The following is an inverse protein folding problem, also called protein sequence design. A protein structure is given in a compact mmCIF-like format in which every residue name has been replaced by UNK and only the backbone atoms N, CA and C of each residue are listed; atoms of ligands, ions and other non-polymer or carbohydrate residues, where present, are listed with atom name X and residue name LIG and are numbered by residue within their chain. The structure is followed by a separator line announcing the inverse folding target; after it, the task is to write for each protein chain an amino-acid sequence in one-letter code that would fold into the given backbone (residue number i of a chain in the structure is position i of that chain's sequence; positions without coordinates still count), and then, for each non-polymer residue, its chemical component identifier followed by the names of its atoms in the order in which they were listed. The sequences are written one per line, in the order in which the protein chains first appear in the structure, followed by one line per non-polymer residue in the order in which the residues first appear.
data_IF_996703084352
#
_entry.id   IF_996703084352
#
_cell.length_a   1.000
_cell.length_b   1.000
_cell.length_c   1.000
_cell.angle_alpha   90.00
_cell.angle_beta   90.00
_cell.angle_gamma   90.00
#
_symmetry.space_group_name_H-M   'P 1'
#
loop_
_entity.id
_entity.type
_entity.pdbx_description
1 polymer ?
#
# COMPACT_ATOMS: atom_id res chain seq x y z
N UNK A 1 18.52 -11.56 3.98
CA UNK A 1 16.93 -10.54 3.33
C UNK A 1 16.20 -10.09 5.37
N UNK A 2 15.95 -11.47 5.89
CA UNK A 2 16.00 -11.40 7.43
C UNK A 2 17.06 -9.82 8.11
N UNK A 3 18.31 -10.20 7.63
CA UNK A 3 19.24 -9.26 8.24
C UNK A 3 18.81 -8.02 7.74
N UNK A 4 18.18 -7.30 6.90
CA UNK A 4 17.74 -6.04 6.72
C UNK A 4 16.84 -5.87 7.88
N UNK A 5 15.47 -6.18 8.14
CA UNK A 5 14.83 -6.13 9.24
C UNK A 5 15.28 -6.11 10.46
N UNK A 6 15.92 -6.74 10.68
CA UNK A 6 17.08 -6.86 11.90
C UNK A 6 17.79 -5.16 11.83
N UNK A 7 18.80 -5.27 11.38
CA UNK A 7 19.81 -3.79 11.34
C UNK A 7 18.70 -2.92 11.16
N UNK A 8 17.27 -2.72 10.61
CA UNK A 8 16.91 -1.57 10.73
C UNK A 8 16.20 -0.91 12.28
N UNK A 9 15.61 -2.49 12.51
CA UNK A 9 15.18 -2.33 14.11
C UNK A 9 16.15 -1.61 14.90
N UNK A 10 17.59 -2.31 14.72
CA UNK A 10 18.51 -2.12 15.57
C UNK A 10 19.21 -0.45 15.48
N UNK A 11 19.19 -0.43 14.19
CA UNK A 11 19.45 1.05 13.55
C UNK A 11 18.49 2.06 14.45
N UNK A 12 17.63 1.83 13.81
CA UNK A 12 16.63 2.75 14.39
C UNK A 12 16.24 3.08 15.67
N UNK A 13 16.31 1.85 16.78
CA UNK A 13 16.34 1.22 18.12
C UNK A 13 14.47 1.01 18.45
N UNK A 14 14.22 0.74 16.86
CA UNK A 14 12.93 0.14 16.52
C UNK A 14 12.49 -0.19 18.59
N UNK A 15 11.38 -0.19 19.17
CA UNK A 15 10.66 -1.07 19.89
C UNK A 15 9.05 -1.24 19.76
N UNK A 16 8.68 -2.04 20.52
CA UNK A 16 6.76 -1.94 20.67
C UNK A 16 6.48 -0.88 21.08
N UNK A 17 7.10 0.40 21.69
CA UNK A 17 6.94 1.49 22.30
C UNK A 17 7.04 2.37 21.30
N UNK A 18 7.49 2.26 20.01
CA UNK A 18 7.28 3.18 18.59
C UNK A 18 6.25 3.46 17.98
N UNK A 19 5.85 4.89 17.77
CA UNK A 19 4.12 5.46 17.46
C UNK A 19 4.18 4.93 15.64
N UNK A 20 2.73 4.50 15.40
CA UNK A 20 2.36 4.46 13.54
C UNK A 20 3.03 5.84 13.08
N UNK A 21 2.86 7.02 13.41
CA UNK A 21 3.84 8.34 12.71
C UNK A 21 5.06 8.21 12.34
N UNK A 22 5.74 7.98 13.74
CA UNK A 22 7.26 7.47 13.71
C UNK A 22 7.81 6.26 12.66
N UNK A 23 7.11 5.37 12.99
CA UNK A 23 7.02 4.05 11.54
C UNK A 23 7.14 4.53 10.54
N UNK A 24 5.96 5.83 9.61
CA UNK A 24 5.75 5.98 9.13
C UNK A 24 6.42 6.88 8.48
N UNK A 25 7.23 7.53 8.29
CA UNK A 25 8.68 8.24 8.40
C UNK A 25 9.84 7.19 7.74
N UNK A 26 10.29 5.69 8.19
CA UNK A 26 11.27 5.47 7.45
C UNK A 26 10.50 4.57 6.25
N UNK A 27 9.11 4.28 5.74
CA UNK A 27 8.28 3.55 4.88
C UNK A 27 9.19 3.56 3.61
N UNK A 28 10.23 4.88 2.79
CA UNK A 28 10.76 4.87 1.81
C UNK A 28 11.94 4.40 1.83
N UNK A 29 12.64 4.51 3.09
CA UNK A 29 13.95 4.18 3.32
C UNK A 29 14.09 2.71 2.99
N UNK A 30 13.48 2.02 3.61
CA UNK A 30 12.86 0.80 4.06
C UNK A 30 12.63 0.17 2.83
N UNK A 31 11.60 0.34 1.88
CA UNK A 31 11.10 0.21 0.47
C UNK A 31 12.25 0.21 -0.18
N UNK A 32 13.00 1.49 -0.60
CA UNK A 32 13.84 1.27 -1.26
C UNK A 32 15.19 0.08 -1.01
N UNK A 33 15.73 -0.19 0.54
CA UNK A 33 15.85 -1.28 0.77
C UNK A 33 15.92 -2.87 0.75
N UNK A 34 14.74 -2.44 0.73
CA UNK A 34 13.91 -4.00 0.11
C UNK A 34 13.63 -4.40 -1.75
N UNK A 35 13.86 -2.90 -1.79
CA UNK A 35 13.24 -3.19 -3.61
C UNK A 35 14.87 -3.26 -4.19
N UNK A 36 15.97 -2.44 -3.80
CA UNK A 36 17.15 -2.73 -4.86
C UNK A 36 17.63 -3.61 -5.08
N UNK A 37 17.79 -3.38 -6.61
CA UNK A 37 18.00 -4.35 -7.49
C UNK A 37 17.16 -5.67 -7.82
N UNK A 38 15.95 -5.30 -7.33
CA UNK A 38 15.47 -6.98 -7.35
C UNK A 38 14.22 -6.27 -8.08
N UNK A 39 13.67 -7.98 -9.06
CA UNK A 39 12.48 -7.48 -9.46
C UNK A 39 11.01 -7.72 -8.66
N UNK A 40 9.93 -7.44 -9.23
CA UNK A 40 8.85 -6.94 -8.51
C UNK A 40 8.54 -8.42 -7.11
N UNK A 41 8.52 -9.48 -8.33
CA UNK A 41 8.29 -10.58 -7.39
C UNK A 41 9.74 -10.77 -6.07
N UNK A 42 10.91 -10.80 -6.27
CA UNK A 42 11.63 -11.04 -5.24
C UNK A 42 11.67 -9.74 -4.22
N UNK A 43 10.91 -8.65 -4.38
CA UNK A 43 10.49 -7.75 -4.02
C UNK A 43 9.47 -7.66 -2.55
N UNK A 44 8.84 -8.32 -3.79
CA UNK A 44 7.17 -8.88 -2.45
C UNK A 44 8.45 -9.78 -2.00
N UNK A 45 8.57 -10.63 -2.23
CA UNK A 45 9.00 -12.14 -1.22
C UNK A 45 10.00 -11.62 0.22
N UNK A 46 10.71 -10.39 0.05
CA UNK A 46 11.44 -9.95 0.52
C UNK A 46 10.50 -8.78 1.62
N UNK A 47 9.11 -8.04 1.08
CA UNK A 47 8.78 -7.42 2.21
C UNK A 47 7.76 -8.61 2.64
N UNK A 48 7.48 -9.53 2.51
CA UNK A 48 6.62 -11.00 3.24
C UNK A 48 7.59 -11.59 4.50
N UNK A 49 8.93 -11.50 4.03
CA UNK A 49 10.01 -11.77 5.00
C UNK A 49 10.31 -10.92 6.03
N UNK A 50 10.52 -9.58 5.63
CA UNK A 50 11.08 -8.54 6.62
C UNK A 50 9.78 -8.28 7.48
N UNK A 51 8.39 -8.42 7.20
CA UNK A 51 7.13 -8.23 7.99
C UNK A 51 6.86 -9.43 8.92
N UNK A 52 7.60 -10.42 8.66
CA UNK A 52 7.67 -11.72 9.26
C UNK A 52 8.86 -11.47 10.66
N UNK A 53 9.68 -10.94 10.13
CA UNK A 53 10.68 -11.04 11.09
C UNK A 53 10.59 -9.49 11.79
N UNK A 54 9.92 -8.58 12.02
CA UNK A 54 9.21 -7.16 12.42
C UNK A 54 8.67 -7.86 13.56
N UNK A 55 7.47 -8.71 13.40
CA UNK A 55 6.87 -9.78 14.05
C UNK A 55 7.75 -10.12 15.31
N UNK A 56 8.61 -11.03 14.55
CA UNK A 56 9.44 -11.87 15.32
C UNK A 56 10.46 -10.94 16.27
N UNK A 57 10.53 -9.60 15.92
CA UNK A 57 11.19 -9.00 17.10
C UNK A 57 10.24 -8.48 18.17
N UNK A 58 8.86 -8.69 18.02
CA UNK A 58 8.13 -8.30 18.90
C UNK A 58 7.76 -6.65 18.63
N UNK A 59 7.40 -6.57 17.11
CA UNK A 59 6.55 -5.10 16.70
C UNK A 59 5.18 -5.80 16.78
N UNK A 60 3.74 -5.28 16.52
CA UNK A 60 3.03 -5.48 16.66
C UNK A 60 2.49 -5.84 14.58
N UNK A 61 1.64 -6.35 14.44
CA UNK A 61 1.35 -6.97 13.36
C UNK A 61 1.08 -5.17 12.75
N UNK A 62 0.39 -4.38 13.25
CA UNK A 62 0.23 -2.88 12.86
C UNK A 62 1.36 -2.27 12.25
N UNK A 63 2.37 -2.39 13.45
CA UNK A 63 3.74 -1.66 13.78
C UNK A 63 4.02 -2.14 11.86
N UNK A 64 4.31 -3.03 11.82
CA UNK A 64 4.92 -4.11 10.78
C UNK A 64 4.08 -3.32 9.73
N UNK A 65 2.86 -3.51 9.47
CA UNK A 65 1.82 -3.20 7.57
C UNK A 65 2.11 -1.56 8.17
N UNK A 66 2.28 -0.66 9.08
CA UNK A 66 3.20 0.56 8.79
C UNK A 66 4.50 0.27 8.07
N UNK A 67 5.25 -0.12 8.58
CA UNK A 67 6.67 -0.09 8.20
C UNK A 67 6.43 -0.77 6.77
N UNK A 68 6.01 -2.26 6.31
CA UNK A 68 5.52 -2.26 4.92
C UNK A 68 4.53 -2.21 4.40
N UNK A 69 4.22 -1.74 4.20
CA UNK A 69 2.56 -1.41 3.36
C UNK A 69 2.54 -2.46 2.04
N UNK A 70 1.28 -2.58 2.86
CA UNK A 70 0.88 -4.39 0.89
C UNK A 70 0.54 -3.39 -0.30
N UNK A 71 1.77 -3.25 -0.81
CA UNK A 71 1.55 -2.68 -2.41
C UNK A 71 0.94 -3.96 -2.99
N UNK A 72 -0.14 -4.34 -3.19
CA UNK A 72 -0.94 -5.02 -4.39
C UNK A 72 -0.09 -5.36 -5.58
N UNK A 73 0.18 -6.37 -5.99
CA UNK A 73 1.11 -6.16 -7.25
C UNK A 73 -0.39 -5.81 -8.15
N UNK A 74 0.18 -5.00 -8.98
CA UNK A 74 -0.78 -3.80 -10.28
C UNK A 74 -1.40 -2.92 -9.91
N UNK A 75 -1.20 -2.30 -8.69
CA UNK A 75 -2.31 -1.35 -8.50
C UNK A 75 -1.56 0.18 -8.19
N UNK A 76 -0.03 1.00 -8.84
CA UNK A 76 0.18 1.97 -8.42
C UNK A 76 -1.23 2.59 -8.97
N UNK A 77 -2.09 3.26 -8.39
CA UNK A 77 -3.04 3.93 -8.62
C UNK A 77 -2.51 5.62 -8.30
N UNK A 78 -1.51 5.94 -9.30
CA UNK A 78 -0.99 7.28 -9.58
C UNK A 78 -2.30 8.00 -9.87
N UNK A 79 -3.67 7.51 -9.85
CA UNK A 79 -4.37 8.29 -10.73
C UNK A 79 -5.57 8.54 -9.47
N UNK A 80 -5.55 8.20 -9.33
CA UNK A 80 -6.50 7.90 -7.98
C UNK A 80 -6.37 8.92 -6.89
N UNK A 81 -6.99 9.70 -6.80
CA UNK A 81 -6.97 10.57 -5.74
C UNK A 81 -7.07 10.22 -4.88
N UNK A 82 -6.19 10.16 -3.26
CA UNK A 82 -6.49 9.80 -2.02
C UNK A 82 -7.84 10.08 -1.76
N UNK A 83 -8.33 9.46 -0.61
CA UNK A 83 -9.85 9.55 0.32
C UNK A 83 -9.12 10.79 1.09
N UNK A 84 -7.90 10.43 1.57
CA UNK A 84 -7.22 11.52 2.47
C UNK A 84 -7.02 12.50 2.27
N UNK A 85 -6.66 12.80 0.69
CA UNK A 85 -6.53 14.39 0.04
C UNK A 85 -8.37 14.52 -0.33
N UNK A 86 -8.82 14.07 -0.21
CA UNK A 86 -10.97 14.48 -0.81
C UNK A 86 -11.35 15.13 0.53
N UNK A 87 -10.64 14.33 1.81
CA UNK A 87 -11.38 14.38 3.62
C UNK A 87 -10.78 16.31 3.65
N UNK A 88 -9.95 16.30 3.30
CA UNK A 88 -8.61 17.20 4.04
C UNK A 88 -9.32 18.40 3.12
N UNK A 89 -9.47 18.03 1.76
CA UNK A 89 -10.25 19.27 0.80
C UNK A 89 -11.37 19.73 1.17
N UNK A 90 -12.42 19.00 1.86
CA UNK A 90 -13.68 18.72 2.45
C UNK A 90 -13.66 19.88 3.76
N UNK A 91 -12.92 19.74 4.59
CA UNK A 91 -12.70 19.82 6.02
C UNK A 91 -12.18 21.16 5.62
N UNK A 92 -11.10 21.40 4.86
CA UNK A 92 -10.33 22.93 4.91
C UNK A 92 -11.53 24.38 3.99
N UNK A 93 -12.63 23.98 3.26
CA UNK A 93 -13.40 24.23 2.55
C UNK A 93 -14.74 24.16 2.78
N UNK A 94 -14.83 23.54 4.15
CA UNK A 94 -15.98 23.59 5.03
C UNK A 94 -17.25 23.23 3.51
N UNK A 95 -16.98 22.06 2.64
CA UNK A 95 -18.38 21.93 1.69
C UNK A 95 -19.39 21.37 2.03
N UNK A 96 -20.38 21.87 1.83
CA UNK A 96 -21.94 21.94 1.55
C UNK A 96 -21.93 20.38 0.20
N UNK A 97 -23.26 19.40 1.54
CA UNK A 97 -23.31 18.03 0.57
C UNK A 97 -23.91 18.03 -0.53
N UNK A 98 -24.37 19.08 -1.63
CA UNK A 98 -24.25 19.08 -2.66
C UNK A 98 -23.11 19.33 -3.84
N UNK A 99 -21.68 20.27 -3.07
CA UNK A 99 -20.48 19.77 -3.65
C UNK A 99 -19.98 18.87 -3.47
N UNK A 100 -19.99 18.14 -2.17
CA UNK A 100 -19.73 16.59 -2.12
C UNK A 100 -19.81 15.97 -2.86
N UNK A 101 -21.48 15.75 -3.12
CA UNK A 101 -21.77 15.68 -4.11
C UNK A 101 -21.49 15.37 -5.36
N UNK A 102 -21.22 16.47 -6.02
CA UNK A 102 -20.39 16.75 -7.40
C UNK A 102 -19.18 16.18 -7.67
N UNK A 103 -18.22 16.65 -6.48
CA UNK A 103 -17.27 15.79 -6.07
C UNK A 103 -17.00 14.02 -6.10
N UNK A 104 -18.31 13.51 -5.95
CA UNK A 104 -18.73 12.10 -5.55
C UNK A 104 -18.71 11.19 -6.46
N UNK A 105 -19.57 12.65 -7.82
CA UNK A 105 -20.17 12.24 -9.06
C UNK A 105 -18.96 11.92 -10.47
N UNK A 106 -18.01 13.03 -10.30
CA UNK A 106 -16.76 13.51 -11.14
C UNK A 106 -16.31 11.93 -10.79
N UNK A 107 -15.56 11.78 -9.83
CA UNK A 107 -14.97 10.87 -9.38
C UNK A 107 -15.51 9.52 -9.72
N UNK A 108 -16.40 9.60 -9.70
CA UNK A 108 -17.14 7.88 -10.03
C UNK A 108 -17.70 7.39 -11.80
N UNK A 109 -17.10 8.75 -12.11
CA UNK A 109 -17.63 9.54 -13.39
C UNK A 109 -16.09 9.13 -14.53
N UNK A 110 -14.98 9.51 -13.37
CA UNK A 110 -13.64 9.71 -14.15
C UNK A 110 -12.78 8.01 -13.79
N UNK A 111 -13.25 7.15 -13.17
CA UNK A 111 -13.13 5.86 -12.78
C UNK A 111 -12.87 5.12 -14.10
N UNK A 112 -11.80 4.39 -14.94
CA UNK A 112 -12.24 3.64 -15.81
C UNK A 112 -13.11 2.78 -15.33
N UNK A 113 -14.03 2.61 -16.47
CA UNK A 113 -15.05 1.39 -16.22
C UNK A 113 -13.82 0.37 -16.84
N UNK A 114 -13.68 -0.99 -15.62
CA UNK A 114 -13.16 -1.74 -16.03
C UNK A 114 -14.48 -2.81 -16.70
N UNK A 115 -14.92 -3.13 -17.93
CA UNK A 115 -15.52 -3.89 -18.96
C UNK A 115 -14.10 -5.24 -18.46
N UNK A 116 -14.47 -5.91 -17.72
CA UNK A 116 -14.02 -7.69 -17.49
C UNK A 116 -14.04 -7.62 -18.71
N UNK A 117 -13.30 -8.05 -19.42
CA UNK A 117 -13.28 -8.75 -20.79
C UNK A 117 -13.43 -9.82 -20.83
N UNK A 118 -14.96 -10.03 -21.02
CA UNK A 118 -15.28 -12.05 -20.90
C UNK A 118 -14.11 -12.81 -21.79
N UNK A 119 -13.43 -13.76 -21.22
CA UNK A 119 -12.22 -14.60 -21.45
C UNK A 119 -13.11 -15.67 -22.30
N UNK A 120 -13.10 -15.53 -23.54
CA UNK A 120 -14.27 -16.33 -24.71
C UNK A 120 -13.12 -17.36 -24.62
N UNK A 121 -13.77 -18.40 -23.98
CA UNK A 121 -13.55 -20.03 -23.77
C UNK A 121 -14.05 -20.64 -24.58
N UNK A 122 -13.30 -20.44 -26.09
CA UNK A 122 -14.16 -21.47 -27.13
C UNK A 122 -12.79 -22.52 -27.15
N UNK A 123 -13.26 -23.30 -26.84
CA UNK A 123 -12.28 -24.69 -26.47
C UNK A 123 -13.84 -25.43 -26.43
N UNK A 124 -13.86 -26.78 -27.95
CA UNK A 124 -14.65 -28.16 -28.02
C UNK A 124 -15.80 -28.54 -27.02
N UNK A 125 -16.76 -28.84 -28.15
CA UNK A 125 -17.42 -29.71 -28.17
C UNK A 125 -17.62 -30.75 -29.14
N UNK A 126 -17.04 -31.94 -29.73
CA UNK A 126 -17.60 -32.58 -31.26
C UNK A 126 -19.15 -33.40 -30.19
N UNK A 127 -19.65 -33.32 -31.86
CA UNK A 127 -20.72 -34.47 -32.24
C UNK A 127 -20.66 -34.13 -33.69
#
# INVERSE_FOLDING_TARGET
MAKIATSFVNRYKLTPQTSLPQLSTYVEELDNELSDGKSKEQARKARDQAKRRFQELGLSKEQADTLIPIRAPGRHVEERVPIKIIAQYIIKNDLSPEEINGIAYDLASSAPTTVAGNSRNENTLYY
#
